data_IF_870591407903
#
_entry.id   IF_870591407903
#
_cell.length_a   1.000
_cell.length_b   1.000
_cell.length_c   1.000
_cell.angle_alpha   90.00
_cell.angle_beta   90.00
_cell.angle_gamma   90.00
#
_symmetry.space_group_name_H-M   'P 1'
#
loop_
_entity.id
_entity.type
_entity.pdbx_description
1 polymer ?
#
# COMPACT_ATOMS: atom_id res chain seq x y z
N UNK A 1 -10.98 21.85 -19.62
CA UNK A 1 -12.41 21.55 -19.68
C UNK A 1 -12.87 21.23 -21.22
N UNK A 2 -12.72 22.58 -21.61
CA UNK A 2 -12.86 22.80 -23.09
C UNK A 2 -11.88 21.45 -24.06
N UNK A 3 -10.71 21.58 -23.40
CA UNK A 3 -10.18 19.94 -24.35
C UNK A 3 -10.72 18.98 -24.43
N UNK A 4 -11.32 18.13 -22.89
CA UNK A 4 -12.28 17.26 -22.51
C UNK A 4 -13.04 17.21 -23.67
N UNK A 5 -13.93 18.26 -23.77
CA UNK A 5 -15.31 18.15 -24.51
C UNK A 5 -14.64 18.12 -26.26
N UNK A 6 -13.72 18.65 -26.10
CA UNK A 6 -12.97 18.38 -27.85
C UNK A 6 -12.75 16.67 -28.21
N UNK A 7 -11.61 16.40 -27.26
CA UNK A 7 -11.60 15.01 -27.39
C UNK A 7 -12.69 13.97 -27.25
N UNK A 8 -13.61 14.14 -26.49
CA UNK A 8 -14.83 13.49 -26.35
C UNK A 8 -16.18 13.58 -27.24
N UNK A 9 -15.89 14.84 -28.22
CA UNK A 9 -16.39 15.29 -29.44
C UNK A 9 -16.09 14.11 -30.51
N UNK A 10 -14.41 15.00 -30.75
CA UNK A 10 -13.48 13.73 -31.87
C UNK A 10 -13.90 11.93 -31.68
N UNK A 11 -13.81 11.37 -30.59
CA UNK A 11 -13.80 9.89 -30.27
C UNK A 11 -15.38 9.92 -30.35
N UNK A 12 -16.57 10.62 -30.40
CA UNK A 12 -17.90 10.29 -30.80
C UNK A 12 -18.13 10.41 -32.24
N UNK A 13 -17.51 11.59 -32.62
CA UNK A 13 -17.76 11.54 -34.01
C UNK A 13 -16.82 10.98 -35.08
N UNK A 14 -15.61 10.00 -35.27
CA UNK A 14 -15.09 9.08 -35.19
C UNK A 14 -16.01 8.45 -35.66
N UNK A 15 -16.77 7.77 -33.92
CA UNK A 15 -17.09 5.96 -34.02
C UNK A 15 -18.55 6.47 -34.47
N UNK A 16 -19.15 7.38 -34.67
CA UNK A 16 -20.36 7.78 -35.00
C UNK A 16 -20.46 7.73 -36.95
N UNK A 17 -19.32 8.05 -37.60
CA UNK A 17 -19.15 8.15 -38.52
C UNK A 17 -18.51 6.29 -39.15
N UNK A 18 -17.60 6.00 -38.45
CA UNK A 18 -17.55 4.35 -38.66
C UNK A 18 -18.75 3.91 -38.78
N UNK A 19 -19.99 3.76 -37.52
CA UNK A 19 -21.25 3.36 -37.68
C UNK A 19 -22.04 3.48 -38.74
N UNK A 20 -22.20 4.45 -39.24
CA UNK A 20 -22.59 4.67 -40.89
C UNK A 20 -22.03 3.86 -41.85
N UNK A 21 -20.52 3.72 -41.84
CA UNK A 21 -19.95 3.34 -42.81
C UNK A 21 -20.13 1.91 -42.80
N UNK A 22 -19.75 1.18 -41.84
CA UNK A 22 -19.93 -0.19 -41.42
C UNK A 22 -21.90 -0.58 -41.50
N UNK A 23 -22.65 0.26 -41.56
CA UNK A 23 -24.06 0.26 -42.17
C UNK A 23 -24.86 0.05 -40.76
N UNK A 24 -24.45 0.15 -39.66
CA UNK A 24 -25.04 -0.08 -38.20
C UNK A 24 -25.96 0.79 -38.06
N UNK A 25 -25.99 2.24 -38.84
CA UNK A 25 -26.90 3.13 -38.37
C UNK A 25 -26.91 3.96 -40.03
N UNK A 26 -27.77 4.51 -40.27
CA UNK A 26 -27.96 5.81 -41.39
C UNK A 26 -27.12 6.75 -41.29
N UNK A 27 -26.47 7.11 -42.54
CA UNK A 27 -25.92 8.14 -42.54
C UNK A 27 -25.92 9.40 -42.06
N UNK A 28 -27.22 9.85 -42.11
CA UNK A 28 -27.27 10.85 -41.66
C UNK A 28 -27.20 11.32 -40.04
N UNK A 29 -27.59 9.79 -39.83
CA UNK A 29 -27.65 9.68 -37.65
C UNK A 29 -26.01 9.20 -37.73
N UNK A 30 -25.61 8.54 -38.28
CA UNK A 30 -23.76 8.45 -37.99
C UNK A 30 -22.99 10.15 -37.68
N UNK A 31 -23.21 11.11 -38.58
CA UNK A 31 -22.86 12.40 -38.86
C UNK A 31 -23.02 13.23 -37.80
N UNK A 32 -24.44 12.75 -37.19
CA UNK A 32 -25.07 14.02 -36.39
C UNK A 32 -25.42 13.43 -34.76
N UNK A 33 -24.56 11.66 -34.90
CA UNK A 33 -24.17 11.25 -33.42
C UNK A 33 -23.60 12.14 -32.37
N UNK A 34 -22.58 12.42 -32.72
CA UNK A 34 -21.94 13.80 -31.79
C UNK A 34 -22.74 14.93 -31.18
N UNK A 35 -23.30 15.48 -31.84
CA UNK A 35 -24.71 16.15 -31.81
C UNK A 35 -25.34 15.81 -31.08
N UNK A 36 -25.69 14.96 -30.98
CA UNK A 36 -26.93 14.03 -30.29
C UNK A 36 -26.97 13.86 -29.05
N UNK A 37 -25.47 13.66 -28.54
CA UNK A 37 -25.15 13.15 -27.38
C UNK A 37 -24.71 14.64 -26.50
N UNK A 38 -23.91 15.06 -27.46
CA UNK A 38 -22.80 16.55 -26.50
C UNK A 38 -23.89 17.42 -26.46
N UNK A 39 -25.29 18.15 -27.25
CA UNK A 39 -25.89 19.10 -27.15
C UNK A 39 -26.97 18.67 -25.92
N UNK A 40 -27.59 17.89 -25.52
CA UNK A 40 -28.29 17.89 -24.72
C UNK A 40 -27.54 17.72 -23.12
N UNK A 41 -26.42 16.88 -23.05
CA UNK A 41 -25.13 17.21 -21.88
C UNK A 41 -24.46 18.44 -21.73
N UNK A 42 -24.43 19.23 -23.22
CA UNK A 42 -24.04 20.51 -22.43
C UNK A 42 -25.30 21.68 -22.23
N UNK A 43 -26.48 21.62 -22.40
CA UNK A 43 -27.57 21.69 -22.11
C UNK A 43 -27.71 21.60 -20.14
N UNK A 44 -27.62 20.19 -19.94
CA UNK A 44 -27.83 19.63 -18.28
C UNK A 44 -26.90 20.46 -17.72
N UNK A 45 -25.33 20.54 -18.00
CA UNK A 45 -24.51 21.09 -17.99
C UNK A 45 -24.15 21.98 -17.12
N UNK A 46 -25.00 23.33 -18.34
CA UNK A 46 -25.09 24.83 -18.53
C UNK A 46 -26.21 25.09 -17.37
N UNK A 47 -27.29 24.38 -17.25
CA UNK A 47 -28.01 24.32 -16.62
C UNK A 47 -28.26 23.97 -14.97
N UNK A 48 -26.92 22.99 -14.81
CA UNK A 48 -26.88 22.61 -13.52
C UNK A 48 -25.79 23.53 -12.83
N UNK A 49 -24.76 24.21 -14.05
CA UNK A 49 -23.86 25.14 -13.45
C UNK A 49 -24.97 26.24 -13.10
N UNK A 50 -25.83 27.10 -13.62
CA UNK A 50 -26.45 28.11 -13.17
C UNK A 50 -27.05 27.63 -11.68
N UNK A 51 -27.48 26.73 -11.69
CA UNK A 51 -28.60 26.50 -10.18
C UNK A 51 -27.45 25.72 -9.41
N UNK A 52 -26.27 25.04 -9.63
CA UNK A 52 -25.25 24.77 -8.54
C UNK A 52 -23.74 24.82 -8.83
N UNK A 53 -23.22 25.68 -7.60
CA UNK A 53 -21.64 25.77 -7.68
C UNK A 53 -21.11 24.54 -7.77
N UNK A 54 -21.56 23.49 -7.00
CA UNK A 54 -20.90 22.10 -7.06
C UNK A 54 -20.91 21.44 -8.00
N UNK A 55 -21.23 21.76 -9.16
CA UNK A 55 -20.82 21.15 -10.43
C UNK A 55 -19.48 20.59 -10.90
N UNK A 56 -18.85 21.20 -9.89
CA UNK A 56 -17.53 20.82 -10.78
C UNK A 56 -16.45 20.04 -9.29
N UNK A 57 -16.87 19.42 -8.81
CA UNK A 57 -16.50 18.30 -7.34
C UNK A 57 -15.47 17.59 -8.34
N UNK A 58 -14.00 17.88 -8.21
CA UNK A 58 -13.33 17.15 -9.03
C UNK A 58 -13.70 15.86 -8.39
N UNK A 59 -13.77 15.45 -6.83
CA UNK A 59 -13.69 14.21 -6.42
C UNK A 59 -15.22 13.15 -6.64
N UNK A 60 -16.08 14.21 -7.40
CA UNK A 60 -17.37 13.25 -7.88
C UNK A 60 -16.96 12.89 -9.28
N UNK A 61 -16.43 13.49 -10.00
CA UNK A 61 -16.25 13.10 -11.05
C UNK A 61 -15.11 12.19 -11.08
N UNK A 62 -13.83 11.90 -10.27
CA UNK A 62 -13.20 10.84 -9.75
C UNK A 62 -13.97 9.53 -9.37
N UNK A 63 -14.82 10.37 -8.66
CA UNK A 63 -15.61 8.62 -8.38
C UNK A 63 -16.20 7.60 -9.29
N UNK A 64 -16.65 9.01 -10.45
CA UNK A 64 -17.80 8.76 -11.38
C UNK A 64 -16.66 7.55 -12.07
N UNK A 65 -15.48 8.20 -12.97
CA UNK A 65 -14.24 7.84 -13.46
C UNK A 65 -13.65 6.34 -12.41
N UNK A 66 -14.26 6.38 -11.35
CA UNK A 66 -13.33 5.25 -10.63
C UNK A 66 -14.50 3.96 -10.41
N UNK A 67 -15.63 4.68 -10.67
CA UNK A 67 -16.93 3.57 -10.56
C UNK A 67 -16.86 2.84 -11.97
N UNK A 68 -16.69 3.32 -13.17
CA UNK A 68 -16.79 2.99 -14.56
C UNK A 68 -15.74 2.05 -14.49
N UNK A 69 -14.40 2.55 -14.14
CA UNK A 69 -13.27 1.44 -14.79
C UNK A 69 -13.44 0.12 -13.26
N UNK A 70 -14.27 0.63 -12.28
CA UNK A 70 -14.18 -0.37 -11.78
C UNK A 70 -15.16 -1.60 -12.38
N UNK A 71 -16.14 -1.11 -13.34
CA UNK A 71 -17.16 -1.96 -14.14
C UNK A 71 -16.83 -2.53 -15.26
N UNK A 72 -15.73 -1.63 -15.76
CA UNK A 72 -15.22 -2.27 -17.53
C UNK A 72 -14.20 -3.22 -16.42
N UNK A 73 -13.31 -3.33 -15.31
CA UNK A 73 -12.40 -4.17 -14.37
C UNK A 73 -13.06 -5.44 -14.08
N UNK A 74 -14.31 -5.41 -14.18
CA UNK A 74 -15.53 -6.44 -13.78
C UNK A 74 -15.70 -6.99 -14.88
N UNK A 75 -15.70 -7.23 -16.18
CA UNK A 75 -15.71 -7.51 -17.35
C UNK A 75 -14.36 -8.41 -17.66
N UNK A 76 -13.65 -8.35 -17.52
CA UNK A 76 -11.98 -8.53 -17.52
C UNK A 76 -11.75 -9.82 -16.34
N UNK A 77 -11.65 -11.32 -16.84
CA UNK A 77 -10.90 -12.21 -15.42
C UNK A 77 -10.09 -11.20 -14.70
N UNK A 78 -10.97 -11.02 -13.41
CA UNK A 78 -10.48 -10.51 -12.04
C UNK A 78 -9.33 -11.26 -11.47
N UNK A 79 -8.17 -10.31 -11.23
CA UNK A 79 -6.67 -10.80 -10.98
C UNK A 79 -6.83 -11.18 -9.71
N UNK A 80 -6.16 -12.68 -9.28
CA UNK A 80 -6.40 -13.20 -8.04
C UNK A 80 -5.63 -12.23 -7.21
N UNK A 81 -5.62 -12.08 -6.25
CA UNK A 81 -4.69 -11.53 -5.09
C UNK A 81 -4.56 -12.23 -3.89
N UNK A 82 -3.14 -13.11 -3.60
CA UNK A 82 -2.79 -13.31 -2.56
C UNK A 82 -2.21 -12.37 -1.42
N UNK A 83 -2.92 -11.94 -0.34
CA UNK A 83 -2.21 -11.22 0.55
C UNK A 83 -1.63 -11.74 1.77
N UNK A 84 -0.37 -11.40 2.07
CA UNK A 84 0.14 -11.42 2.94
C UNK A 84 0.65 -10.68 3.76
N UNK A 85 0.54 -10.72 5.65
CA UNK A 85 0.75 -10.13 6.36
C UNK A 85 0.61 -10.30 7.90
N UNK A 86 1.24 -9.38 8.84
CA UNK A 86 0.82 -9.80 9.84
C UNK A 86 0.25 -8.87 11.30
N UNK A 87 1.12 -7.51 11.08
CA UNK A 87 0.35 -6.57 12.04
C UNK A 87 -0.96 -5.54 11.49
N UNK A 88 -0.98 -4.97 12.38
CA UNK A 88 -2.18 -3.88 12.18
C UNK A 88 -1.98 -2.88 11.09
N UNK A 89 -0.52 -2.57 10.98
CA UNK A 89 -0.08 -1.53 9.84
C UNK A 89 -0.71 -2.60 8.78
N UNK A 90 -0.18 -4.18 8.16
CA UNK A 90 -1.12 -4.81 7.31
C UNK A 90 -2.57 -5.17 6.78
N UNK A 91 -3.76 -4.33 7.78
CA UNK A 91 -4.89 -4.36 7.42
C UNK A 91 -5.22 -3.63 6.49
N UNK A 92 -4.95 -1.89 6.99
CA UNK A 92 -5.53 -1.47 6.45
C UNK A 92 -5.73 -1.45 4.50
N UNK A 93 -4.13 -1.44 4.66
CA UNK A 93 -3.40 -1.90 3.21
C UNK A 93 -5.04 -2.86 2.26
N UNK A 94 -5.28 -4.26 3.21
CA UNK A 94 -5.40 -5.19 2.51
C UNK A 94 -7.24 -4.79 2.14
N UNK A 95 -7.46 -4.01 3.81
CA UNK A 95 -8.73 -3.01 3.41
C UNK A 95 -9.44 -2.67 2.13
N UNK A 96 -8.04 -1.87 2.22
CA UNK A 96 -8.24 -0.73 1.16
C UNK A 96 -8.74 -1.69 -0.67
N UNK A 97 -7.54 -2.86 -0.80
CA UNK A 97 -7.58 -3.29 -1.52
C UNK A 97 -9.18 -4.04 -1.94
N UNK A 98 -9.88 -4.77 -0.40
CA UNK A 98 -11.14 -5.16 -1.03
C UNK A 98 -12.02 -4.23 -1.16
N UNK A 99 -12.39 -2.74 -0.20
CA UNK A 99 -12.94 -1.72 -0.65
C UNK A 99 -12.79 -1.18 -2.15
N UNK A 100 -11.76 -1.27 -2.94
CA UNK A 100 -11.84 -0.81 -4.06
C UNK A 100 -12.09 -1.78 -5.46
N UNK A 101 -12.52 -3.10 -4.56
CA UNK A 101 -13.52 -4.93 -5.39
C UNK A 101 -12.30 -5.81 -6.28
N UNK A 102 -10.68 -5.13 -5.75
CA UNK A 102 -9.86 -6.29 -5.69
C UNK A 102 -10.47 -7.91 -5.05
N UNK A 103 -9.87 -8.79 -6.31
CA UNK A 103 -10.51 -10.26 -5.93
C UNK A 103 -8.91 -10.63 -5.14
N UNK A 104 -9.15 -10.59 -3.15
CA UNK A 104 -8.20 -11.22 -2.73
C UNK A 104 -8.98 -12.30 -1.66
N UNK A 105 -8.03 -13.66 -2.87
CA UNK A 105 -8.71 -15.11 -2.93
C UNK A 105 -8.16 -15.21 -1.29
N UNK A 106 -7.15 -15.06 -1.19
CA UNK A 106 -6.60 -15.45 0.22
C UNK A 106 -5.80 -14.77 1.11
N UNK A 107 -5.53 -15.08 2.16
CA UNK A 107 -4.67 -14.44 2.71
C UNK A 107 -3.40 -15.17 4.01
N UNK A 108 -2.52 -15.38 3.63
CA UNK A 108 -1.44 -15.70 4.40
C UNK A 108 -0.27 -15.45 5.60
N UNK A 109 -0.54 -15.35 6.51
CA UNK A 109 0.26 -14.74 7.85
C UNK A 109 1.05 -15.36 8.89
N UNK A 110 1.29 -14.64 10.08
CA UNK A 110 1.77 -15.96 11.38
C UNK A 110 1.08 -17.15 11.73
N UNK A 111 1.43 -18.14 11.68
CA UNK A 111 0.77 -19.02 12.86
C UNK A 111 0.18 -18.49 14.42
N UNK A 112 -1.03 -18.89 14.97
CA UNK A 112 -1.28 -18.20 16.12
C UNK A 112 -0.18 -18.68 17.44
N UNK A 113 -0.02 -18.26 18.15
CA UNK A 113 0.95 -18.08 19.33
C UNK A 113 0.54 -17.71 20.75
N UNK A 114 0.72 -18.92 21.43
CA UNK A 114 -0.03 -18.74 22.76
C UNK A 114 1.17 -17.36 23.27
N UNK A 115 0.63 -16.51 23.60
CA UNK A 115 1.54 -15.24 24.29
C UNK A 115 0.60 -14.42 25.65
N UNK A 116 1.73 -14.16 26.55
CA UNK A 116 1.23 -13.09 28.13
C UNK A 116 0.89 -14.30 29.15
N UNK A 117 0.22 -13.69 30.03
CA UNK A 117 0.29 -14.59 31.34
C UNK A 117 -1.11 -15.30 31.45
N UNK A 118 -0.96 -16.23 31.20
CA UNK A 118 -2.30 -17.29 30.80
C UNK A 118 -2.45 -17.89 29.44
N UNK A 119 -1.42 -17.95 28.50
CA UNK A 119 -1.20 -18.42 27.53
C UNK A 119 -2.58 -18.23 26.54
N UNK A 120 -2.97 -16.86 26.60
CA UNK A 120 -4.06 -16.90 25.60
C UNK A 120 -3.53 -16.97 24.14
N UNK A 121 -3.99 -17.66 22.92
CA UNK A 121 -3.75 -18.12 21.63
C UNK A 121 -3.67 -16.16 21.42
N UNK A 122 -2.90 -15.80 20.86
CA UNK A 122 -2.96 -14.46 20.19
C UNK A 122 -3.06 -14.52 19.09
N UNK A 123 -3.82 -14.14 17.82
CA UNK A 123 -3.92 -13.82 16.65
C UNK A 123 -3.84 -12.81 16.25
N UNK A 124 -2.90 -12.84 14.81
CA UNK A 124 -2.45 -11.73 13.97
C UNK A 124 -3.68 -10.75 13.97
N UNK A 125 -3.37 -9.53 13.95
CA UNK A 125 -4.19 -8.75 13.03
C UNK A 125 -4.96 -8.55 11.71
N UNK A 126 -3.89 -9.09 10.48
CA UNK A 126 -4.57 -9.76 9.50
C UNK A 126 -5.52 -11.01 9.55
N UNK A 127 -5.29 -12.02 10.62
CA UNK A 127 -5.93 -13.27 10.82
C UNK A 127 -7.77 -13.16 11.22
N UNK A 128 -7.72 -11.98 12.11
CA UNK A 128 -8.84 -11.26 12.23
C UNK A 128 -9.47 -11.09 11.65
N UNK A 129 -8.80 -9.53 10.91
CA UNK A 129 -9.87 -9.21 9.67
C UNK A 129 -9.85 -10.32 8.86
N UNK A 130 -9.52 -11.21 8.39
CA UNK A 130 -9.97 -12.22 7.17
C UNK A 130 -10.74 -13.17 7.92
N UNK A 131 -10.93 -13.60 9.26
CA UNK A 131 -12.27 -14.39 9.82
C UNK A 131 -13.30 -13.81 9.59
N UNK A 132 -13.39 -12.15 10.15
CA UNK A 132 -14.17 -12.00 10.05
C UNK A 132 -15.00 -11.13 8.49
N UNK A 133 -14.42 -11.16 7.62
CA UNK A 133 -14.43 -11.21 6.46
C UNK A 133 -14.64 -11.70 5.63
N UNK A 134 -14.69 -13.29 5.51
CA UNK A 134 -14.52 -15.38 5.29
C UNK A 134 -13.83 -14.69 4.17
N UNK A 135 -12.83 -14.64 4.59
CA UNK A 135 -11.56 -14.90 3.56
C UNK A 135 -10.78 -16.11 3.92
N UNK A 136 -10.42 -17.03 2.85
CA UNK A 136 -9.23 -18.45 3.30
C UNK A 136 -8.39 -17.60 3.77
N UNK A 137 -7.63 -18.48 4.72
CA UNK A 137 -6.41 -17.88 5.55
C UNK A 137 -5.49 -18.96 5.78
N UNK A 138 -4.26 -19.31 5.50
CA UNK A 138 -3.13 -20.03 5.65
C UNK A 138 -2.24 -19.71 6.61
N UNK A 139 -1.41 -20.19 7.75
CA UNK A 139 -1.27 -20.07 8.63
C UNK A 139 0.52 -20.99 8.70
N UNK A 140 1.37 -20.99 7.42
CA UNK A 140 2.01 -22.21 7.66
C UNK A 140 3.56 -21.66 8.89
N UNK A 141 3.72 -23.00 9.74
CA UNK A 141 5.40 -22.77 10.32
C UNK A 141 6.32 -22.59 9.67
N UNK A 142 6.43 -23.54 8.15
CA UNK A 142 7.16 -22.79 7.10
C UNK A 142 6.78 -22.79 6.02
N UNK A 143 7.23 -21.67 5.30
CA UNK A 143 7.23 -21.11 3.88
C UNK A 143 7.86 -21.94 2.85
N UNK A 144 8.20 -23.45 3.15
CA UNK A 144 8.71 -24.22 2.54
C UNK A 144 7.99 -25.57 2.34
N UNK A 145 7.29 -25.46 3.15
CA UNK A 145 6.26 -26.77 3.54
C UNK A 145 5.32 -26.85 2.28
N UNK A 146 5.74 -28.18 1.78
CA UNK A 146 5.28 -28.51 0.59
C UNK A 146 3.80 -28.63 0.66
N UNK A 147 2.79 -29.14 1.77
CA UNK A 147 1.63 -28.94 1.35
C UNK A 147 1.00 -27.30 1.29
N UNK A 148 1.56 -26.61 2.07
CA UNK A 148 1.69 -25.33 2.58
C UNK A 148 1.63 -24.88 0.98
N UNK A 149 2.75 -24.96 0.04
CA UNK A 149 2.86 -24.79 -1.62
C UNK A 149 1.71 -25.40 -2.25
N UNK A 150 1.27 -26.11 -2.42
CA UNK A 150 0.22 -26.60 -3.29
C UNK A 150 -0.76 -26.08 -2.85
N UNK A 151 -1.40 -25.87 -1.41
CA UNK A 151 -2.85 -24.92 -0.93
C UNK A 151 -2.89 -23.61 -1.70
N UNK A 152 -1.59 -22.90 -1.10
CA UNK A 152 -1.34 -21.72 -2.04
C UNK A 152 -1.05 -22.05 -3.47
N UNK A 153 -0.79 -22.86 -4.36
CA UNK A 153 -0.77 -22.50 -5.74
C UNK A 153 -2.46 -22.83 -6.12
N UNK A 154 -3.03 -24.14 -5.32
CA UNK A 154 -4.52 -24.05 -5.39
C UNK A 154 -5.47 -22.80 -5.67
N UNK A 155 -4.93 -22.01 -4.76
CA UNK A 155 -6.05 -20.56 -4.60
C UNK A 155 -4.93 -19.96 -6.37
N UNK A 156 -4.68 -20.36 -6.88
CA UNK A 156 -4.30 -19.82 -8.54
C UNK A 156 -3.98 -18.42 -8.26
N UNK A 157 -3.00 -17.82 -7.20
CA UNK A 157 -3.06 -16.68 -7.66
C UNK A 157 -2.16 -15.91 -8.97
N UNK A 158 -2.68 -14.62 -9.12
CA UNK A 158 -2.00 -13.63 -10.26
C UNK A 158 -0.84 -13.07 -10.14
N UNK A 159 -1.00 -12.80 -9.01
CA UNK A 159 -0.04 -11.36 -7.92
C UNK A 159 -0.31 -11.72 -6.23
N UNK A 160 0.98 -11.58 -5.91
CA UNK A 160 0.97 -11.44 -4.56
C UNK A 160 1.31 -10.09 -3.97
N UNK A 161 0.51 -9.54 -2.84
CA UNK A 161 1.00 -8.61 -2.21
C UNK A 161 1.10 -8.89 -0.78
N UNK A 162 2.71 -8.23 -0.32
CA UNK A 162 3.48 -8.82 0.98
C UNK A 162 3.12 -7.28 1.64
N UNK A 163 2.80 -7.42 2.89
CA UNK A 163 2.95 -5.99 3.98
C UNK A 163 3.61 -6.21 5.33
N UNK A 164 4.44 -6.23 6.14
CA UNK A 164 5.22 -6.22 7.12
C UNK A 164 4.66 -7.99 7.55
N UNK A 165 5.75 -9.02 6.90
CA UNK A 165 5.45 -10.32 6.73
C UNK A 165 7.12 -10.74 6.87
N UNK A 166 7.11 -12.04 7.10
CA UNK A 166 8.45 -12.55 6.93
C UNK A 166 8.98 -12.81 5.57
N UNK A 167 10.32 -12.73 5.57
CA UNK A 167 11.23 -13.06 4.05
C UNK A 167 10.59 -14.40 3.92
N UNK A 168 10.49 -14.00 2.34
CA UNK A 168 9.71 -15.12 1.36
C UNK A 168 10.80 -15.99 0.78
N UNK A 169 11.20 -17.34 0.96
CA UNK A 169 11.73 -17.86 -0.42
C UNK A 169 11.40 -17.79 -1.69
N UNK A 170 12.38 -18.09 -2.51
CA UNK A 170 12.12 -17.96 -3.67
C UNK A 170 11.01 -18.80 -4.50
N UNK A 171 10.81 -20.18 -4.05
CA UNK A 171 9.63 -20.59 -4.28
C UNK A 171 8.08 -20.55 -4.04
N UNK A 172 8.39 -19.24 -2.86
CA UNK A 172 6.84 -18.81 -2.70
C UNK A 172 6.70 -17.43 -3.77
N UNK A 173 7.70 -16.53 -3.63
CA UNK A 173 7.40 -15.28 -4.41
C UNK A 173 7.40 -15.32 -6.41
N UNK A 174 7.77 -16.38 -6.02
CA UNK A 174 8.02 -16.55 -7.89
C UNK A 174 6.87 -17.78 -8.21
N UNK A 175 5.70 -18.14 -7.91
CA UNK A 175 4.41 -18.57 -7.61
C UNK A 175 3.43 -17.39 -8.88
N UNK A 176 3.38 -16.19 -8.63
CA UNK A 176 1.53 -15.63 -9.31
C UNK A 176 2.91 -14.94 -10.60
N UNK A 177 1.96 -14.68 -11.65
CA UNK A 177 2.68 -14.37 -13.10
C UNK A 177 2.78 -12.95 -13.08
N UNK A 178 1.90 -12.44 -11.96
CA UNK A 178 2.56 -10.79 -12.16
C UNK A 178 3.55 -10.40 -11.41
N UNK A 179 4.23 -11.38 -10.14
CA UNK A 179 5.00 -11.21 -9.80
C UNK A 179 4.71 -10.95 -8.42
N UNK A 180 5.70 -10.90 -7.15
CA UNK A 180 5.28 -10.45 -5.84
C UNK A 180 6.03 -9.05 -5.23
N UNK A 181 4.95 -8.06 -4.62
CA UNK A 181 5.78 -6.77 -4.44
C UNK A 181 5.72 -6.53 -2.99
N UNK A 182 5.99 -6.05 -2.04
CA UNK A 182 5.85 -5.58 -1.14
C UNK A 182 5.86 -3.89 -0.59
N UNK A 183 4.93 -3.66 0.48
CA UNK A 183 4.76 -2.41 0.93
C UNK A 183 5.80 -1.95 2.12
N UNK A 184 7.03 -1.21 1.77
CA UNK A 184 7.95 -0.79 2.73
C UNK A 184 7.59 0.59 3.20
N UNK A 185 7.92 0.64 4.29
CA UNK A 185 7.68 1.58 5.56
C UNK A 185 8.80 2.80 5.54
N UNK A 186 9.30 3.26 4.52
CA UNK A 186 10.66 3.87 4.46
C UNK A 186 11.04 4.44 2.98
N UNK A 187 11.31 5.11 2.12
CA UNK A 187 11.86 5.99 1.41
C UNK A 187 12.93 5.22 0.95
N UNK A 188 12.76 3.77 0.26
CA UNK A 188 13.93 3.10 -0.96
C UNK A 188 15.25 3.65 -1.16
N UNK A 189 16.14 3.50 -1.30
CA UNK A 189 17.17 3.03 -1.04
C UNK A 189 17.42 2.73 0.64
N UNK A 190 16.82 3.68 1.39
CA UNK A 190 16.74 4.08 2.85
C UNK A 190 16.37 2.99 3.89
N UNK A 191 16.60 3.45 4.75
CA UNK A 191 15.87 1.79 5.81
C UNK A 191 15.57 0.75 5.55
N UNK A 192 16.24 -0.02 4.33
CA UNK A 192 15.98 -1.32 4.27
C UNK A 192 16.29 -2.30 5.62
N UNK A 193 15.14 -2.92 6.37
CA UNK A 193 15.36 -3.94 7.38
C UNK A 193 13.93 -3.94 7.81
N UNK A 194 13.68 -4.30 9.42
CA UNK A 194 13.01 -4.74 10.22
C UNK A 194 11.98 -3.38 10.62
N UNK A 195 12.58 -2.48 11.21
CA UNK A 195 11.84 -1.51 11.90
C UNK A 195 12.30 0.15 11.02
N UNK A 196 11.52 0.29 9.75
CA UNK A 196 11.86 1.57 9.20
C UNK A 196 11.37 2.69 9.91
N UNK A 197 10.41 2.45 10.28
CA UNK A 197 9.82 3.69 10.60
C UNK A 197 10.37 4.12 12.17
N UNK A 198 10.55 3.22 12.46
CA UNK A 198 11.25 4.15 14.42
C UNK A 198 12.77 4.34 13.90
N UNK A 199 13.29 3.76 12.83
CA UNK A 199 14.53 3.97 12.51
C UNK A 199 14.75 5.64 12.08
N UNK A 200 13.78 6.01 11.09
CA UNK A 200 13.70 7.49 10.88
C UNK A 200 13.57 8.47 11.93
N UNK A 201 12.50 8.10 12.82
CA UNK A 201 12.66 8.99 14.43
C UNK A 201 13.41 8.64 14.78
N UNK A 202 14.08 7.64 15.55
CA UNK A 202 14.95 7.82 16.30
C UNK A 202 16.78 8.38 15.44
N UNK A 203 16.49 8.09 14.68
CA UNK A 203 17.40 9.71 13.48
C UNK A 203 17.37 10.75 13.42
N UNK A 204 16.31 11.40 13.64
CA UNK A 204 15.27 12.83 13.75
C UNK A 204 15.11 13.19 12.43
N UNK A 205 15.12 11.88 11.68
CA UNK A 205 15.00 12.51 10.35
C UNK A 205 13.69 13.43 10.50
N UNK A 206 13.54 14.58 9.09
CA UNK A 206 12.17 15.41 8.99
C UNK A 206 11.20 15.01 7.91
N UNK A 207 11.89 13.70 7.67
CA UNK A 207 11.07 13.14 6.35
C UNK A 207 11.11 11.73 6.48
N UNK A 208 10.08 10.68 6.10
CA UNK A 208 10.38 9.33 5.91
C UNK A 208 8.93 8.84 4.45
N UNK A 209 8.68 7.87 4.30
CA UNK A 209 7.84 7.51 3.30
C UNK A 209 7.17 6.06 3.18
N UNK A 210 6.55 5.81 2.19
CA UNK A 210 6.56 4.09 1.98
C UNK A 210 7.08 4.04 0.47
N UNK A 211 7.44 2.56 0.09
CA UNK A 211 7.62 2.27 -1.14
C UNK A 211 7.27 0.97 -1.42
N UNK A 212 6.63 0.48 -2.75
CA UNK A 212 6.22 -0.42 -3.06
C UNK A 212 7.49 -1.03 -4.10
N UNK A 213 7.77 -1.82 -4.14
CA UNK A 213 8.66 -2.71 -4.77
C UNK A 213 8.46 -4.10 -5.05
N UNK A 214 8.94 -4.80 -6.29
CA UNK A 214 9.29 -6.13 -5.94
C UNK A 214 10.12 -7.10 -5.55
N UNK A 215 9.45 -8.17 -4.99
CA UNK A 215 10.38 -8.91 -4.30
C UNK A 215 11.79 -9.52 -5.23
N UNK A 216 12.77 -9.22 -4.65
CA UNK A 216 14.10 -10.23 -5.32
C UNK A 216 14.67 -11.05 -4.23
N UNK A 217 15.69 -11.88 -4.55
CA UNK A 217 16.83 -12.63 -3.79
C UNK A 217 17.01 -11.86 -2.27
N UNK A 218 17.70 -10.78 -2.44
CA UNK A 218 18.12 -9.10 -1.17
C UNK A 218 16.77 -8.93 -0.39
N UNK A 219 17.58 -8.66 0.62
CA UNK A 219 16.33 -8.14 1.96
C UNK A 219 16.00 -6.93 1.46
N UNK A 220 15.08 -5.95 0.81
CA UNK A 220 14.15 -4.87 0.32
C UNK A 220 15.45 -4.16 -0.77
N UNK A 221 16.13 -5.36 -1.55
CA UNK A 221 16.48 -5.04 -2.97
C UNK A 221 15.69 -4.53 -4.38
N UNK A 222 14.62 -5.28 -4.25
CA UNK A 222 14.13 -4.96 -5.82
C UNK A 222 13.91 -3.83 -6.09
N UNK A 223 13.20 -3.92 -7.45
CA UNK A 223 13.33 -2.37 -8.53
C UNK A 223 11.98 -1.93 -7.71
N UNK A 224 12.37 -0.27 -7.65
CA UNK A 224 11.15 -0.28 -7.28
C UNK A 224 9.90 0.27 -7.82
N UNK A 225 8.41 0.65 -7.47
CA UNK A 225 7.41 1.41 -8.40
C UNK A 225 7.07 2.40 -7.99
N UNK A 226 6.85 2.61 -6.73
CA UNK A 226 6.03 4.20 -6.68
C UNK A 226 7.07 4.47 -4.85
N UNK A 227 7.48 5.59 -4.97
CA UNK A 227 7.25 6.20 -3.32
C UNK A 227 6.40 7.14 -3.12
N UNK A 228 5.86 7.71 -2.00
CA UNK A 228 5.80 8.08 -1.77
C UNK A 228 5.94 9.20 0.19
N UNK A 229 5.89 10.40 0.04
CA UNK A 229 6.92 10.79 0.87
C UNK A 229 6.04 11.49 2.26
N UNK A 230 6.28 10.99 3.59
CA UNK A 230 5.59 11.88 4.74
C UNK A 230 6.62 12.52 5.42
N UNK A 231 6.24 13.66 6.10
CA UNK A 231 6.59 14.42 7.16
C UNK A 231 6.76 13.98 8.27
N UNK A 232 7.95 14.47 8.87
CA UNK A 232 7.93 13.72 10.52
C UNK A 232 7.90 14.96 11.20
N UNK A 233 6.96 14.96 12.33
CA UNK A 233 6.92 16.42 13.03
C UNK A 233 7.58 16.81 14.29
N UNK A 234 8.80 17.88 14.38
CA UNK A 234 9.95 17.65 15.36
C UNK A 234 9.51 16.61 16.91
N UNK A 235 8.19 16.52 16.83
CA UNK A 235 7.77 16.08 18.53
C UNK A 235 7.10 14.78 18.14
N UNK A 236 6.32 14.73 16.82
CA UNK A 236 5.73 13.31 16.98
C UNK A 236 6.38 12.26 17.19
N UNK A 237 5.85 10.85 17.65
CA UNK A 237 5.93 9.82 18.34
C UNK A 237 6.07 9.04 17.23
N UNK A 238 7.06 7.65 16.45
CA UNK A 238 7.08 6.69 15.98
C UNK A 238 5.44 5.98 15.72
N UNK A 239 4.38 6.18 16.81
CA UNK A 239 2.96 5.55 16.49
C UNK A 239 2.51 6.51 15.61
N UNK A 240 2.47 7.99 15.94
CA UNK A 240 1.51 9.20 14.65
C UNK A 240 2.41 8.54 13.58
N UNK A 241 3.89 8.15 13.37
CA UNK A 241 4.24 8.61 11.86
C UNK A 241 3.61 6.91 11.49
N UNK A 242 3.40 5.76 12.45
CA UNK A 242 2.70 4.67 12.10
C UNK A 242 1.53 4.97 11.25
N UNK A 243 0.86 5.62 11.92
CA UNK A 243 -0.73 6.15 11.57
C UNK A 243 -0.62 6.71 9.99
N UNK A 244 0.22 7.90 10.47
CA UNK A 244 0.13 8.64 8.87
C UNK A 244 0.67 7.65 7.41
N UNK A 245 1.41 6.66 7.88
CA UNK A 245 2.40 5.66 6.84
C UNK A 245 1.36 4.35 6.63
N UNK A 246 0.62 4.45 7.21
CA UNK A 246 -0.49 2.94 7.22
C UNK A 246 -0.93 3.42 5.67
N UNK A 247 -2.18 4.84 6.16
CA UNK A 247 -2.88 5.73 5.58
C UNK A 247 -1.91 5.85 4.14
N UNK A 248 -1.39 6.19 3.74
CA UNK A 248 -0.30 6.49 2.65
C UNK A 248 -0.10 5.35 1.97
N UNK A 249 0.64 4.28 2.63
CA UNK A 249 0.46 2.90 2.48
C UNK A 249 -0.74 1.99 1.34
N UNK A 250 -1.48 2.49 2.40
CA UNK A 250 -3.03 1.38 1.54
C UNK A 250 -3.64 2.66 -0.06
N UNK A 251 -3.21 3.86 0.32
CA UNK A 251 -3.56 4.24 -1.29
C UNK A 251 -2.51 3.96 -2.08
N UNK A 252 -1.04 3.61 -1.68
CA UNK A 252 0.02 3.46 -2.75
C UNK A 252 0.05 2.13 -2.88
N UNK A 253 -0.71 1.18 -2.57
CA UNK A 253 -1.10 -0.41 -2.47
C UNK A 253 -1.99 -0.71 -3.48
N UNK A 254 -3.07 0.24 -3.72
CA UNK A 254 -4.17 0.09 -4.48
C UNK A 254 -3.61 0.34 -5.73
N UNK A 255 -2.81 1.74 -5.81
CA UNK A 255 -2.42 2.36 -6.95
C UNK A 255 -1.53 1.17 -8.11
N UNK A 256 -0.59 1.02 -6.40
CA UNK A 256 0.35 -0.45 -7.52
C UNK A 256 -0.39 -1.28 -7.98
N UNK A 257 -1.40 -1.71 -7.40
CA UNK A 257 -1.94 -3.08 -7.69
C UNK A 257 -2.31 -2.60 -9.39
N UNK A 258 -3.32 -1.59 -9.49
CA UNK A 258 -4.03 -1.39 -10.50
C UNK A 258 -3.07 -0.81 -11.44
N UNK A 259 -1.18 -0.43 -11.73
CA UNK A 259 -0.52 -0.41 -12.93
C UNK A 259 0.04 -1.53 -13.19
N UNK A 260 0.25 -2.19 -11.80
CA UNK A 260 0.54 -3.97 -12.38
C UNK A 260 -0.25 -4.30 -13.24
N UNK A 261 -1.49 -4.54 -12.96
CA UNK A 261 -2.69 -5.04 -13.95
C UNK A 261 -2.77 -4.00 -15.40
N UNK A 262 -3.15 -2.80 -15.19
CA UNK A 262 -2.97 -1.69 -16.93
C UNK A 262 -1.35 -2.33 -17.49
N UNK A 263 -0.65 -2.63 -16.71
CA UNK A 263 1.10 -2.56 -17.25
C UNK A 263 1.29 -1.38 -17.29
N UNK A 264 1.51 -0.12 -16.65
CA UNK A 264 1.46 0.89 -16.91
C UNK A 264 2.56 1.23 -15.72
N UNK A 265 3.00 0.23 -14.84
CA UNK A 265 4.18 0.44 -14.24
C UNK A 265 5.55 0.28 -14.35
N UNK A 266 5.97 1.53 -14.20
CA UNK A 266 7.48 1.69 -14.35
C UNK A 266 8.66 0.88 -13.45
N UNK A 267 9.27 0.38 -13.43
CA UNK A 267 10.17 -0.65 -12.66
C UNK A 267 11.68 0.15 -12.35
N UNK A 268 11.78 0.57 -11.33
CA UNK A 268 13.19 1.50 -11.09
C UNK A 268 14.09 0.83 -10.45
N UNK A 269 15.23 0.76 -10.80
CA UNK A 269 16.43 0.18 -10.13
C UNK A 269 16.68 1.17 -8.32
N UNK A 270 16.66 0.59 -7.51
CA UNK A 270 16.79 1.65 -6.10
C UNK A 270 17.92 2.33 -6.35
N UNK A 271 19.23 2.00 -6.65
CA UNK A 271 20.79 2.82 -7.16
C UNK A 271 20.30 4.05 -8.00
N UNK A 272 19.35 4.12 -8.75
CA UNK A 272 18.53 5.22 -9.17
C UNK A 272 18.10 6.29 -8.41
N UNK A 273 18.12 5.97 -7.20
CA UNK A 273 17.50 6.91 -5.96
C UNK A 273 18.62 7.43 -5.21
N UNK A 274 19.70 7.35 -5.21
CA UNK A 274 21.17 7.23 -4.09
C UNK A 274 21.69 8.61 -5.18
N UNK A 275 21.45 10.19 -4.30
CA UNK A 275 22.08 11.26 -4.49
C UNK A 275 23.48 11.07 -4.32
N UNK A 276 24.42 11.62 -4.89
CA UNK A 276 25.92 11.61 -5.01
C UNK A 276 26.37 10.60 -3.77
N UNK A 277 27.23 10.85 -2.76
CA UNK A 277 27.78 10.09 -1.80
C UNK A 277 26.83 9.62 -0.83
N UNK A 278 25.62 9.82 -1.03
CA UNK A 278 24.64 9.73 0.21
C UNK A 278 24.84 8.09 0.77
N UNK A 279 24.87 8.11 2.24
CA UNK A 279 24.74 7.05 3.03
C UNK A 279 23.63 6.50 3.27
N UNK A 280 23.47 5.35 2.79
CA UNK A 280 22.62 4.54 3.12
C UNK A 280 22.55 3.99 4.68
N UNK A 281 21.24 4.43 5.35
CA UNK A 281 20.87 3.57 7.22
C UNK A 281 20.22 2.32 6.83
N UNK A 282 20.59 1.35 7.46
CA UNK A 282 19.86 0.36 8.02
C UNK A 282 18.99 0.59 8.95
N UNK A 283 17.58 -0.50 9.04
CA UNK A 283 16.90 -0.30 9.52
C UNK A 283 17.02 -1.71 10.33
N UNK A 284 17.76 -2.35 11.10
CA UNK A 284 17.76 -3.45 11.75
C UNK A 284 16.93 -3.44 12.83
N UNK A 285 16.52 -5.09 13.41
CA UNK A 285 15.38 -5.08 14.40
C UNK A 285 15.86 -4.21 15.67
N UNK A 286 14.81 -4.00 16.45
CA UNK A 286 14.98 -3.54 17.78
C UNK A 286 14.96 -4.17 18.92
N UNK A 287 15.77 -4.48 19.41
CA UNK A 287 16.66 -4.74 20.84
C UNK A 287 16.21 -4.42 21.56
N UNK A 288 16.15 -5.25 22.99
CA UNK A 288 16.01 -4.90 24.16
C UNK A 288 16.88 -3.89 24.61
N UNK A 289 18.38 -4.26 24.33
CA UNK A 289 19.56 -2.93 24.38
C UNK A 289 19.46 -1.92 24.41
N UNK A 290 19.05 -1.82 22.81
CA UNK A 290 18.76 -0.62 22.03
C UNK A 290 17.43 0.42 22.88
N UNK A 291 16.78 -0.32 23.87
CA UNK A 291 15.66 0.34 24.00
C UNK A 291 16.04 1.22 25.63
N UNK A 292 16.98 0.99 26.37
CA UNK A 292 17.44 1.39 27.18
C UNK A 292 18.45 2.68 27.18
N UNK A 293 17.34 3.16 28.00
CA UNK A 293 17.98 5.22 27.61
C UNK A 293 19.48 5.04 28.55
N UNK A 294 20.55 5.56 27.57
CA UNK A 294 21.58 6.34 27.72
C UNK A 294 21.91 7.76 28.19
N UNK A 295 21.64 7.95 29.41
CA UNK A 295 21.87 9.47 29.99
C UNK A 295 22.80 10.04 29.70
N UNK A 296 23.59 9.43 29.57
CA UNK A 296 25.35 10.61 28.70
C UNK A 296 25.34 11.00 27.42
N UNK A 297 24.10 10.19 26.79
CA UNK A 297 23.60 10.30 25.59
C UNK A 297 23.59 12.39 25.53
N UNK A 298 23.31 12.69 24.26
CA UNK A 298 22.81 14.17 23.82
C UNK A 298 21.59 14.03 23.64
N UNK A 299 20.92 15.16 24.57
CA UNK A 299 19.83 15.42 25.07
C UNK A 299 18.56 14.88 23.73
N UNK A 300 19.36 15.39 22.56
CA UNK A 300 18.46 15.50 21.21
C UNK A 300 18.45 13.71 20.79
N UNK A 301 19.46 13.25 20.78
CA UNK A 301 19.50 11.75 20.95
C UNK A 301 18.63 10.68 21.54
N UNK A 302 18.18 11.47 23.28
CA UNK A 302 17.29 10.63 24.24
C UNK A 302 16.19 11.05 23.60
N UNK A 303 16.31 12.47 23.67
CA UNK A 303 14.33 12.65 23.08
C UNK A 303 14.25 11.97 22.19
N UNK A 304 14.85 11.34 20.78
CA UNK A 304 14.28 10.92 19.69
C UNK A 304 14.25 9.91 19.61
N UNK A 305 15.18 9.17 20.62
CA UNK A 305 14.67 7.73 20.86
C UNK A 305 13.56 7.36 21.78
N UNK A 306 13.36 8.07 22.77
CA UNK A 306 12.21 7.96 23.16
C UNK A 306 10.90 8.29 22.21
N UNK A 307 11.02 9.41 21.30
CA UNK A 307 9.41 9.25 20.68
C UNK A 307 9.81 8.26 19.60
N UNK A 308 10.67 7.89 19.16
CA UNK A 308 11.12 6.72 18.18
C UNK A 308 10.70 5.56 18.68
N UNK A 309 10.33 4.92 20.04
CA UNK A 309 9.99 4.14 20.81
C UNK A 309 8.98 3.98 21.31
N UNK A 310 8.03 5.15 21.02
CA UNK A 310 6.75 5.66 21.62
C UNK A 310 6.11 5.00 20.87
N UNK A 311 4.50 4.64 20.85
CA UNK A 311 4.64 3.61 22.37
C UNK A 311 4.95 2.35 22.75
N UNK A 312 5.31 1.60 21.56
CA UNK A 312 5.90 0.12 21.53
C UNK A 312 7.58 -0.02 20.56
N UNK A 313 8.03 -0.38 20.96
CA UNK A 313 8.57 -0.96 22.53
C UNK A 313 8.75 -0.40 23.76
N UNK A 314 8.71 1.06 23.62
CA UNK A 314 9.02 1.77 24.67
C UNK A 314 10.54 1.88 25.02
N UNK A 315 11.25 2.89 25.72
CA UNK A 315 11.98 3.42 25.65
C UNK A 315 12.11 2.88 27.43
N UNK A 316 13.31 2.42 27.75
CA UNK A 316 13.33 2.56 29.56
C UNK A 316 14.48 2.80 30.27
N UNK A 317 14.55 3.17 31.22
CA UNK A 317 15.60 2.82 31.85
C UNK A 317 15.79 2.17 33.67
N UNK A 318 16.92 2.14 34.09
CA UNK A 318 16.62 1.86 35.59
C UNK A 318 16.86 2.36 36.64
N UNK A 319 16.01 2.16 37.83
CA UNK A 319 16.05 3.44 38.89
C UNK A 319 17.28 2.82 39.45
N UNK A 320 18.22 3.26 39.73
CA UNK A 320 19.12 2.36 41.14
C UNK A 320 18.60 2.83 42.37
N UNK A 321 18.29 2.70 43.42
CA UNK A 321 18.02 3.12 44.87
C UNK A 321 19.65 3.11 45.53
N UNK A 322 19.71 4.40 46.25
CA UNK A 322 21.34 4.84 46.70
C UNK A 322 20.88 3.98 47.85
N UNK A 323 21.39 2.95 47.83
CA UNK A 323 21.30 2.36 49.95
C UNK A 323 21.88 3.38 51.25
N UNK A 324 22.11 4.51 50.47
CA UNK A 324 22.83 5.37 51.31
C UNK A 324 22.02 6.46 52.44
N UNK A 325 20.29 5.93 52.29
CA UNK A 325 18.99 6.45 53.22
C UNK A 325 18.89 5.24 54.21
N UNK A 326 20.05 4.31 55.18
CA UNK A 326 19.87 3.80 56.08
C UNK A 326 20.43 4.59 57.17
N UNK A 327 20.12 5.73 57.83
CA UNK A 327 20.11 6.02 59.36
C UNK A 327 19.08 6.97 59.54
#
# INVERSE_FOLDING_TARGET
ISVLFFVAYWVIDISGTKLARDGAVGPFHGVFISTYILFPTGLYLTWKAINDSSVFNVDAIKSIFRKIKIKVMSIFKKTRIVYMGTPEFAVAPLDALRKNGFDVVGIVTVADKASGRGLKVNESAVKKYAVENNIPVLQPLSLKDPEFLEALKAWKPDLFVVVAFRMLPKVVWEIPKLGTFNLHAALLPQYRGAAPINWAVINGDKATGVTTFMIDEGMDTGKIMYREQCLIGPDETVGEVHDKLMELGSALVVQTVEAIIDRSVEYRVQRSFIQGSEILRPAPKLTRELCHIDWNGKTKHIYNLIRGLSPYPAAFTELVKDDKDQL
#
